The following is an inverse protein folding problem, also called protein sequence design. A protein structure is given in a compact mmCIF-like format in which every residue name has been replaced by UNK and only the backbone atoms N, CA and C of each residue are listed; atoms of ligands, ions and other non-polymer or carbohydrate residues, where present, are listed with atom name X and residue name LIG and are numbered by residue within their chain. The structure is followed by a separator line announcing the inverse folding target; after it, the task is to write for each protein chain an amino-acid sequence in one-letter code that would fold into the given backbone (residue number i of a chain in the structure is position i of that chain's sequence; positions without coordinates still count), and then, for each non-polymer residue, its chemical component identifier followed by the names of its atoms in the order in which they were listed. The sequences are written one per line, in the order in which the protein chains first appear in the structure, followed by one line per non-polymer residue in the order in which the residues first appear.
data_IF_269313425719
#
_entry.id   IF_269313425719
#
_cell.length_a   1.000
_cell.length_b   1.000
_cell.length_c   1.000
_cell.angle_alpha   90.00
_cell.angle_beta   90.00
_cell.angle_gamma   90.00
#
_symmetry.space_group_name_H-M   'P 1'
#
loop_
_entity.id
_entity.type
_entity.pdbx_description
1 polymer ?
#
# COMPACT_ATOMS: atom_id res chain seq x y z
N UNK A 1 -5.39 -28.39 -13.57
CA UNK A 1 -4.68 -27.85 -13.06
C UNK A 1 -5.14 -26.57 -11.78
N UNK A 2 -4.12 -26.41 -10.93
CA UNK A 2 -5.22 -25.51 -10.31
C UNK A 2 -5.05 -24.13 -11.15
N UNK A 3 -6.17 -23.36 -11.65
CA UNK A 3 -5.91 -21.84 -12.05
C UNK A 3 -6.14 -20.75 -11.58
N UNK A 4 -4.81 -21.28 -10.60
CA UNK A 4 -4.89 -19.93 -9.53
C UNK A 4 -5.11 -18.83 -9.89
N UNK A 5 -5.94 -17.77 -8.75
CA UNK A 5 -6.54 -17.02 -9.78
C UNK A 5 -5.49 -15.51 -9.81
N UNK A 6 -4.37 -15.99 -8.40
CA UNK A 6 -3.21 -14.56 -9.09
C UNK A 6 -2.07 -15.54 -9.21
N UNK A 7 -1.37 -15.11 -9.90
CA UNK A 7 0.13 -15.70 -10.18
C UNK A 7 1.62 -14.89 -9.98
N UNK A 8 2.16 -15.54 -9.19
CA UNK A 8 3.83 -14.38 -8.95
C UNK A 8 4.29 -15.02 -9.75
N UNK A 9 5.02 -13.88 -11.11
CA UNK A 9 5.99 -13.72 -11.56
C UNK A 9 7.25 -13.49 -11.74
N UNK A 10 7.67 -13.11 -10.32
CA UNK A 10 9.08 -12.87 -9.94
C UNK A 10 9.38 -14.19 -9.44
N UNK A 11 10.42 -15.24 -9.97
CA UNK A 11 10.76 -16.30 -9.36
C UNK A 11 12.59 -15.74 -9.79
N UNK A 12 13.54 -15.42 -8.66
CA UNK A 12 12.83 -15.72 -7.22
C UNK A 12 12.45 -14.29 -6.72
N UNK A 13 11.63 -14.59 -5.90
CA UNK A 13 10.82 -13.34 -5.47
C UNK A 13 11.98 -11.70 -5.13
N UNK A 14 11.50 -11.08 -5.33
CA UNK A 14 12.73 -9.91 -5.96
C UNK A 14 12.25 -9.01 -4.54
N UNK A 15 12.91 -9.38 -3.15
CA UNK A 15 13.05 -8.10 -2.08
C UNK A 15 14.51 -8.16 -1.63
N UNK A 16 14.72 -7.29 -0.72
CA UNK A 16 16.28 -6.95 -0.42
C UNK A 16 16.10 -6.44 1.14
N UNK A 17 16.31 -6.50 1.95
CA UNK A 17 17.06 -6.16 3.01
C UNK A 17 18.38 -5.51 3.15
N UNK A 18 18.39 -4.18 3.66
CA UNK A 18 19.81 -3.60 3.43
C UNK A 18 20.38 -3.02 4.93
N UNK A 19 21.35 -2.45 5.04
CA UNK A 19 21.99 -2.67 6.51
C UNK A 19 21.61 -0.89 7.10
N UNK A 20 21.22 -0.40 5.60
CA UNK A 20 20.95 1.41 5.49
C UNK A 20 20.10 1.54 4.67
N UNK A 21 18.64 2.56 5.16
CA UNK A 21 17.75 2.92 4.52
C UNK A 21 18.25 3.58 2.64
N UNK A 22 17.15 2.99 2.24
CA UNK A 22 17.09 4.04 0.53
C UNK A 22 15.94 4.41 0.32
N UNK A 23 15.99 5.70 0.91
CA UNK A 23 14.75 6.53 0.45
C UNK A 23 14.48 6.73 -0.66
N UNK A 24 12.81 6.27 -1.19
CA UNK A 24 12.35 6.42 -2.79
C UNK A 24 11.63 7.82 -3.14
N UNK A 25 11.80 8.16 -4.17
CA UNK A 25 11.29 9.83 -4.11
C UNK A 25 9.52 9.84 -4.72
N UNK A 26 9.01 8.69 -4.13
CA UNK A 26 7.75 8.43 -4.13
C UNK A 26 7.11 9.10 -3.89
N UNK A 27 6.04 10.18 -3.81
CA UNK A 27 5.00 10.74 -2.32
C UNK A 27 4.25 9.45 -1.76
N UNK A 28 3.54 8.76 -2.58
CA UNK A 28 2.73 7.46 -1.85
C UNK A 28 3.33 6.60 -1.77
N UNK A 29 3.36 5.78 -0.55
CA UNK A 29 4.86 5.02 -0.43
C UNK A 29 3.77 3.62 0.11
N UNK A 30 2.21 3.96 0.00
CA UNK A 30 1.50 2.21 -0.30
C UNK A 30 -0.11 2.85 1.06
N UNK A 31 -0.94 2.25 0.51
CA UNK A 31 -2.71 2.35 1.23
C UNK A 31 -2.80 0.82 1.60
N UNK A 32 -3.07 0.51 3.18
CA UNK A 32 -3.10 -0.04 3.37
C UNK A 32 -3.93 -0.49 4.65
N UNK A 33 -4.92 -1.61 5.16
CA UNK A 33 -5.55 -1.97 6.14
C UNK A 33 -4.49 -2.81 6.73
N UNK A 34 -4.00 -2.53 8.03
CA UNK A 34 -3.33 -3.64 9.39
C UNK A 34 -4.70 -4.64 9.77
N UNK A 35 -4.66 -5.51 9.49
CA UNK A 35 -5.01 -6.68 10.57
C UNK A 35 -4.30 -7.12 11.55
N UNK A 36 -4.58 -7.88 12.70
CA UNK A 36 -3.52 -8.92 13.72
C UNK A 36 -2.55 -9.35 13.23
N UNK A 37 -1.41 -9.09 13.88
CA UNK A 37 -0.12 -9.99 13.85
C UNK A 37 -0.61 -11.50 13.33
N UNK A 38 -0.22 -12.19 13.33
CA UNK A 38 -0.35 -14.40 13.24
C UNK A 38 0.21 -14.66 14.22
N UNK A 39 -0.32 -15.29 15.33
CA UNK A 39 0.00 -16.28 16.38
C UNK A 39 1.28 -16.81 15.96
N UNK A 40 1.58 -17.23 15.21
CA UNK A 40 2.73 -18.05 14.67
C UNK A 40 3.93 -17.36 13.78
N UNK A 41 4.13 -16.05 14.37
CA UNK A 41 5.93 -15.87 13.93
C UNK A 41 6.80 -15.32 12.54
N UNK A 42 6.00 -16.35 11.97
CA UNK A 42 7.36 -16.30 10.78
C UNK A 42 6.10 -16.10 9.56
N UNK A 43 4.73 -16.39 9.22
CA UNK A 43 4.17 -16.44 8.12
C UNK A 43 3.28 -15.16 8.13
N UNK A 44 3.70 -14.47 6.66
CA UNK A 44 3.04 -12.79 6.78
C UNK A 44 1.71 -13.34 5.78
N UNK A 45 0.99 -12.44 5.49
CA UNK A 45 -0.21 -12.37 4.32
C UNK A 45 -0.05 -11.41 3.86
N UNK A 46 -0.26 -11.25 2.69
CA UNK A 46 -0.69 -10.43 1.70
C UNK A 46 -2.15 -10.73 1.07
N UNK A 47 -2.62 -9.79 0.91
CA UNK A 47 -4.05 -9.87 0.25
C UNK A 47 -4.64 -8.29 -0.61
N UNK A 48 -5.59 -8.28 -1.24
CA UNK A 48 -5.85 -6.93 -1.57
C UNK A 48 -7.54 -7.40 -2.48
N UNK A 49 -7.88 -6.49 -2.11
CA UNK A 49 -9.24 -6.02 -2.92
C UNK A 49 -9.08 -5.56 -4.39
N UNK A 50 -9.19 -6.23 -5.34
CA UNK A 50 -8.62 -5.78 -6.69
C UNK A 50 -10.16 -5.84 -7.45
N UNK A 51 -10.25 -4.58 -8.34
CA UNK A 51 -11.58 -3.81 -8.92
C UNK A 51 -11.56 -5.18 -9.62
N UNK A 52 -12.77 -5.67 -10.63
CA UNK A 52 -13.57 -6.52 -11.74
C UNK A 52 -12.23 -6.07 -12.94
N UNK A 53 -12.24 -4.67 -13.20
CA UNK A 53 -11.29 -4.02 -14.33
C UNK A 53 -10.53 -4.57 -14.48
N UNK A 54 -9.38 -5.24 -13.86
CA UNK A 54 -8.27 -5.28 -14.01
C UNK A 54 -8.33 -6.83 -14.14
N UNK A 55 -9.07 -7.83 -14.65
CA UNK A 55 -9.13 -9.27 -15.12
C UNK A 55 -8.25 -9.47 -16.06
N UNK A 56 -7.42 -10.32 -16.36
CA UNK A 56 -6.49 -10.77 -16.95
C UNK A 56 -4.98 -9.78 -17.16
N UNK A 57 -5.37 -8.53 -16.35
CA UNK A 57 -3.82 -8.01 -16.18
C UNK A 57 -3.19 -7.74 -14.99
N UNK A 58 -1.73 -7.73 -15.49
CA UNK A 58 -0.56 -7.13 -14.25
C UNK A 58 -0.81 -6.72 -13.45
N UNK A 59 -0.31 -7.16 -12.30
CA UNK A 59 -0.31 -6.35 -10.95
C UNK A 59 0.89 -5.97 -10.78
N UNK A 60 1.13 -4.90 -10.00
CA UNK A 60 2.66 -4.76 -9.56
C UNK A 60 2.45 -4.13 -8.05
N UNK A 61 3.25 -5.31 -7.26
CA UNK A 61 3.30 -4.94 -5.67
C UNK A 61 4.48 -4.58 -5.23
N UNK A 62 3.89 -3.04 -4.47
CA UNK A 62 5.63 -2.91 -3.93
C UNK A 62 5.21 -2.57 -2.43
N UNK A 63 6.50 -3.49 -1.61
CA UNK A 63 6.36 -3.39 -0.29
C UNK A 63 7.78 -2.55 0.35
N UNK A 64 7.53 -1.54 1.45
CA UNK A 64 8.78 -0.97 1.81
C UNK A 64 8.57 -0.58 3.86
N UNK A 65 9.45 -0.87 4.07
CA UNK A 65 9.75 -0.40 5.64
C UNK A 65 9.72 0.77 5.79
N UNK A 66 9.02 0.95 6.79
CA UNK A 66 9.17 2.79 7.44
C UNK A 66 10.50 2.68 7.44
N UNK A 67 11.29 2.35 7.88
CA UNK A 67 12.92 2.19 7.74
C UNK A 67 13.88 2.20 6.66
N UNK A 68 12.98 1.78 5.71
CA UNK A 68 13.22 1.74 4.26
C UNK A 68 14.52 1.05 4.12
N UNK A 69 14.79 0.33 5.04
CA UNK A 69 15.88 -0.95 5.02
C UNK A 69 15.61 -1.98 4.29
N UNK A 70 14.39 -2.67 4.32
CA UNK A 70 13.30 -3.77 3.67
C UNK A 70 12.46 -3.32 2.57
N UNK A 71 12.61 -3.36 1.20
CA UNK A 71 11.55 -3.76 0.14
C UNK A 71 11.99 -5.04 -0.84
N UNK A 72 10.56 -5.25 -1.20
CA UNK A 72 10.13 -5.43 -2.40
C UNK A 72 9.30 -5.37 -3.41
N UNK A 73 9.49 -5.70 -4.70
CA UNK A 73 9.13 -5.30 -5.88
C UNK A 73 8.63 -6.64 -7.03
N UNK A 74 7.10 -6.89 -6.63
CA UNK A 74 6.91 -7.88 -7.16
C UNK A 74 5.38 -7.80 -8.58
N UNK A 75 5.82 -8.93 -9.91
CA UNK A 75 4.30 -8.25 -10.44
C UNK A 75 3.57 -9.81 -10.40
N UNK A 76 2.59 -9.86 -10.68
CA UNK A 76 1.59 -11.02 -10.68
C UNK A 76 0.55 -10.99 -11.75
N UNK A 77 0.59 -11.85 -12.32
CA UNK A 77 -0.71 -12.11 -13.32
C UNK A 77 -1.88 -12.57 -12.81
N UNK A 78 -2.98 -11.67 -13.08
CA UNK A 78 -4.29 -11.55 -12.77
C UNK A 78 -4.93 -13.07 -13.36
N UNK A 79 -6.01 -14.06 -13.34
CA UNK A 79 -6.97 -14.46 -14.14
C UNK A 79 -7.56 -13.90 -15.14
N UNK A 80 -7.96 -14.02 -15.98
CA UNK A 80 -9.23 -13.17 -17.15
C UNK A 80 -10.33 -13.75 -16.74
N UNK A 81 -10.31 -14.97 -15.60
CA UNK A 81 -11.54 -15.03 -14.70
C UNK A 81 -12.32 -14.15 -13.60
N UNK A 82 -11.07 -13.23 -13.79
CA UNK A 82 -11.23 -12.20 -11.96
C UNK A 82 -12.77 -11.77 -11.92
N UNK A 83 -13.40 -11.49 -11.35
CA UNK A 83 -14.79 -10.88 -11.33
C UNK A 83 -14.63 -9.80 -10.36
N UNK A 84 -13.31 -9.42 -9.31
CA UNK A 84 -13.80 -8.52 -8.13
C UNK A 84 -13.20 -8.99 -6.69
N UNK A 85 -13.15 -8.25 -6.38
CA UNK A 85 -13.06 -8.59 -4.54
C UNK A 85 -11.95 -8.75 -3.50
N UNK A 86 -11.77 -9.40 -2.83
CA UNK A 86 -10.49 -9.94 -2.34
C UNK A 86 -9.60 -10.86 -2.03
N UNK A 87 -8.66 -11.22 -2.55
CA UNK A 87 -7.77 -12.30 -3.01
C UNK A 87 -6.47 -12.17 -1.94
N UNK A 88 -5.78 -13.28 -1.90
CA UNK A 88 -4.61 -13.14 -1.47
C UNK A 88 -3.45 -13.36 -2.42
N UNK A 89 -2.71 -12.38 -2.34
CA UNK A 89 -1.04 -12.05 -3.05
C UNK A 89 0.20 -13.09 -2.95
N UNK A 90 0.39 -14.32 -3.66
CA UNK A 90 1.84 -15.24 -2.83
C UNK A 90 2.95 -14.05 -2.59
N UNK A 91 3.00 -14.09 -1.02
CA UNK A 91 4.39 -13.33 -1.10
C UNK A 91 5.73 -14.05 0.05
N UNK A 92 5.91 -15.18 -0.43
CA UNK A 92 6.94 -16.11 0.03
C UNK A 92 8.24 -15.40 0.01
N UNK A 93 8.09 -14.27 1.09
CA UNK A 93 9.05 -13.86 1.92
C UNK A 93 10.35 -14.68 2.94
N UNK A 94 11.52 -14.68 2.64
CA UNK A 94 12.52 -14.54 3.22
C UNK A 94 12.30 -14.32 5.28
N UNK A 95 11.54 -13.04 4.68
CA UNK A 95 12.11 -12.45 6.22
C UNK A 95 10.93 -12.02 7.18
N UNK A 96 9.75 -13.32 6.90
CA UNK A 96 8.69 -13.12 7.55
C UNK A 96 8.84 -12.58 9.08
N UNK A 97 9.84 -13.04 10.04
CA UNK A 97 9.70 -13.28 11.45
C UNK A 97 10.15 -11.79 11.30
N UNK A 98 10.68 -10.55 10.87
CA UNK A 98 11.09 -9.28 10.93
C UNK A 98 9.92 -8.76 9.73
N UNK A 99 9.46 -9.16 9.08
CA UNK A 99 8.46 -8.42 9.00
C UNK A 99 6.65 -8.08 9.79
N UNK A 100 6.40 -9.78 10.61
CA UNK A 100 5.78 -9.38 11.24
C UNK A 100 5.87 -8.74 13.03
N UNK A 101 6.87 -8.58 13.21
CA UNK A 101 7.12 -7.77 14.58
C UNK A 101 7.00 -6.35 14.11
N UNK A 102 6.79 -5.40 12.65
CA UNK A 102 6.46 -4.11 12.64
C UNK A 102 4.58 -4.20 13.14
N UNK A 103 5.22 -2.68 13.68
CA UNK A 103 3.95 -2.03 13.79
C UNK A 103 3.14 -1.77 13.18
N UNK A 104 1.93 -1.37 12.73
CA UNK A 104 0.81 -1.12 11.86
C UNK A 104 1.02 0.15 11.25
N UNK A 105 1.92 0.35 11.46
CA UNK A 105 2.81 1.69 9.92
C UNK A 105 4.22 1.26 9.90
N UNK A 106 4.50 0.15 10.48
CA UNK A 106 5.70 -0.39 9.86
C UNK A 106 6.35 -0.53 8.77
N UNK A 107 5.39 -0.57 8.03
CA UNK A 107 5.00 -1.08 6.32
C UNK A 107 3.75 0.00 5.53
N UNK A 108 4.53 0.02 4.56
CA UNK A 108 4.40 0.56 3.39
C UNK A 108 3.75 -0.58 1.97
N UNK A 109 3.05 -0.29 1.32
CA UNK A 109 2.61 -1.38 0.87
C UNK A 109 1.86 -0.71 -0.23
N UNK A 110 2.29 -0.56 -1.84
CA UNK A 110 1.32 0.02 -2.99
C UNK A 110 0.82 -1.43 -4.11
N UNK A 111 -0.42 -1.61 -4.35
CA UNK A 111 -0.41 -2.71 -5.06
C UNK A 111 -1.36 -1.72 -6.44
N UNK A 112 -0.86 -1.90 -7.60
CA UNK A 112 -1.05 -0.86 -8.35
C UNK A 112 -1.63 -1.91 -10.21
N UNK A 113 -2.19 -1.55 -11.10
CA UNK A 113 -2.08 -2.50 -12.37
C UNK A 113 -1.02 -1.89 -13.09
N UNK A 114 -1.04 -3.03 -14.09
CA UNK A 114 0.46 -2.92 -14.86
C UNK A 114 1.54 -3.57 -14.14
N UNK A 115 2.78 -3.49 -15.13
CA UNK A 115 4.17 -4.09 -14.60
C UNK A 115 4.69 -2.97 -13.51
N UNK A 116 5.51 -3.59 -12.96
CA UNK A 116 6.38 -2.58 -12.16
C UNK A 116 7.47 -1.69 -12.93
N UNK A 117 7.34 -1.50 -13.57
CA UNK A 117 8.13 -0.11 -14.57
C UNK A 117 7.66 0.86 -15.21
N UNK A 118 5.90 0.85 -15.17
CA UNK A 118 4.98 1.73 -15.27
C UNK A 118 4.58 2.39 -14.66
N UNK A 119 4.22 4.01 -14.94
CA UNK A 119 4.40 5.10 -14.06
C UNK A 119 2.95 4.41 -13.48
N UNK A 120 2.53 4.89 -12.26
CA UNK A 120 1.47 4.30 -10.79
C UNK A 120 0.20 5.02 -11.75
N UNK A 121 -0.71 4.13 -12.28
CA UNK A 121 -2.31 5.26 -12.66
C UNK A 121 -3.60 4.82 -11.66
N UNK A 122 -3.14 3.32 -11.36
CA UNK A 122 -4.63 2.80 -10.86
C UNK A 122 -4.07 1.58 -9.46
N UNK A 123 -4.18 2.27 -8.05
CA UNK A 123 -3.95 1.82 -7.23
C UNK A 123 -4.72 1.22 -6.67
N UNK A 124 -5.31 -0.27 -5.64
CA UNK A 124 -5.81 -0.74 -4.15
C UNK A 124 -5.18 -0.37 -3.05
N UNK A 125 -6.64 -1.14 -2.06
CA UNK A 125 -5.56 -1.18 -0.61
C UNK A 125 -5.51 -2.69 -0.53
N UNK A 126 -4.10 -2.20 0.02
CA UNK A 126 -3.57 -3.84 0.46
C UNK A 126 -4.08 -4.23 1.96
N UNK A 127 -3.93 -5.53 1.96
CA UNK A 127 -4.55 -5.84 3.38
C UNK A 127 -3.29 -6.63 3.84
N UNK A 128 -2.89 -6.47 4.92
CA UNK A 128 -1.70 -6.90 5.47
C UNK A 128 -2.08 -7.66 7.00
N UNK A 129 -1.79 -8.58 6.56
CA UNK A 129 -1.93 -9.90 7.82
C UNK A 129 -3.63 -9.94 8.30
N UNK A 130 -4.90 -9.87 7.35
CA UNK A 130 -5.43 -9.39 7.66
C UNK A 130 -6.70 -10.29 8.40
N UNK A 131 -6.20 -10.96 8.95
CA UNK A 131 -6.77 -11.70 10.68
C UNK A 131 -6.82 -11.64 11.46
N UNK A 132 -8.50 -11.49 12.15
CA UNK A 132 -8.98 -10.85 12.99
C UNK A 132 -9.56 -9.19 13.06
N UNK A 133 -9.55 -8.40 13.62
CA UNK A 133 -9.91 -7.04 13.47
C UNK A 133 -8.80 -6.25 12.63
N UNK A 134 -9.73 -5.68 11.48
CA UNK A 134 -8.84 -5.29 10.41
C UNK A 134 -9.64 -4.09 10.63
N UNK A 135 -7.69 -3.11 10.70
CA UNK A 135 -8.07 -1.80 10.83
C UNK A 135 -8.68 -0.75 9.91
N UNK A 136 -8.82 0.91 10.31
CA UNK A 136 -8.82 1.78 9.40
C UNK A 136 -7.78 1.85 7.73
N UNK A 137 -8.61 2.05 7.03
CA UNK A 137 -7.37 2.11 5.95
C UNK A 137 -6.78 3.60 5.74
N UNK A 138 -5.26 3.39 5.27
CA UNK A 138 -4.26 4.56 5.23
C UNK A 138 -3.73 4.54 4.65
N UNK A 139 -3.87 5.72 3.67
CA UNK A 139 -2.55 6.48 3.01
C UNK A 139 -1.41 6.22 3.34
N UNK A 140 -0.21 5.64 3.63
CA UNK A 140 1.41 6.05 3.65
C UNK A 140 2.06 7.21 3.16
N UNK A 141 2.52 8.25 3.18
CA UNK A 141 3.28 8.68 2.95
C UNK A 141 4.31 9.63 2.69
N UNK A 142 5.46 9.67 2.17
CA UNK A 142 6.49 10.42 2.17
C UNK A 142 6.19 11.58 1.53
N UNK A 143 5.94 12.76 2.68
CA UNK A 143 5.80 14.25 3.00
C UNK A 143 7.05 15.16 2.45
N UNK A 144 8.26 14.50 2.60
CA UNK A 144 9.25 15.10 2.19
C UNK A 144 9.73 16.11 3.85
N UNK A 145 9.09 15.44 5.05
CA UNK A 145 9.00 16.50 6.08
C UNK A 145 7.97 17.69 5.75
N UNK A 146 6.95 17.82 5.01
CA UNK A 146 6.22 18.67 5.04
C UNK A 146 5.60 18.65 6.47
N UNK A 147 5.11 20.54 6.88
CA UNK A 147 5.02 20.88 8.23
C UNK A 147 3.36 20.50 8.19
N UNK A 148 2.79 20.38 6.62
CA UNK A 148 0.95 19.71 7.09
C UNK A 148 0.59 18.97 6.06
N UNK A 149 0.20 18.23 5.92
CA UNK A 149 -0.44 17.07 4.50
C UNK A 149 -1.81 16.84 4.63
N UNK A 150 -2.98 17.50 3.65
CA UNK A 150 -4.26 17.43 3.61
C UNK A 150 -4.40 16.20 2.15
N UNK A 151 -5.80 15.91 2.34
CA UNK A 151 -5.97 14.86 1.20
C UNK A 151 -6.99 15.08 0.94
N UNK A 152 -7.71 15.57 -0.32
CA UNK A 152 -8.93 15.97 -1.09
C UNK A 152 -9.17 14.10 -1.56
N UNK A 153 -10.66 13.99 -1.32
CA UNK A 153 -10.90 12.66 -2.16
C UNK A 153 -12.06 13.11 -3.14
N UNK A 154 -12.45 13.20 -4.22
CA UNK A 154 -13.32 13.64 -5.28
C UNK A 154 -14.73 13.23 -4.76
N UNK A 155 -15.12 12.72 -4.29
CA UNK A 155 -16.05 11.73 -3.58
C UNK A 155 -16.53 12.13 -2.05
N UNK A 156 -15.71 13.17 -1.61
CA UNK A 156 -15.63 13.50 -0.17
C UNK A 156 -15.93 15.10 -0.10
N UNK A 157 -16.85 15.37 0.83
CA UNK A 157 -16.76 16.78 0.85
C UNK A 157 -15.55 17.65 1.66
N UNK A 158 -15.10 17.27 2.52
CA UNK A 158 -14.06 17.67 3.55
C UNK A 158 -13.21 17.26 3.04
N UNK A 159 -11.89 18.25 3.48
CA UNK A 159 -10.35 18.05 3.51
C UNK A 159 -9.91 17.09 4.59
N UNK A 160 -9.40 16.10 4.40
CA UNK A 160 -8.85 15.42 5.70
C UNK A 160 -7.16 15.59 5.79
N UNK A 161 -6.94 16.14 6.42
CA UNK A 161 -5.94 16.31 7.76
C UNK A 161 -5.23 15.32 7.65
N UNK A 162 -3.55 15.24 7.42
CA UNK A 162 -2.97 13.89 7.82
C UNK A 162 -2.29 14.12 8.88
N UNK A 163 -1.84 12.77 9.33
CA UNK A 163 -1.08 12.95 10.78
C UNK A 163 0.22 12.94 10.86
N UNK A 164 0.50 13.60 11.46
CA UNK A 164 2.63 13.34 10.90
C UNK A 164 2.64 11.61 11.97
N UNK A 165 3.71 11.21 11.94
CA UNK A 165 4.09 10.07 12.24
C UNK A 165 5.43 10.07 12.96
N UNK A 166 5.14 9.32 14.15
CA UNK A 166 6.73 9.55 15.65
C UNK A 166 7.70 9.15 14.41
N UNK A 167 8.58 10.43 14.66
CA UNK A 167 9.66 10.04 13.87
C UNK A 167 11.18 9.14 14.26
N UNK A 168 10.90 8.27 15.41
CA UNK A 168 11.27 6.97 15.64
C UNK A 168 12.16 5.92 14.31
N UNK A 169 12.83 6.22 13.75
CA UNK A 169 13.02 5.23 12.61
C UNK A 169 12.37 5.36 11.32
N UNK A 170 11.02 6.60 11.12
CA UNK A 170 10.77 6.56 9.76
C UNK A 170 11.60 7.61 8.71
N UNK A 171 12.06 6.83 7.59
CA UNK A 171 12.60 7.55 6.32
C UNK A 171 12.30 7.32 5.44
N UNK A 172 11.17 6.05 5.26
CA UNK A 172 10.39 6.09 3.94
C UNK A 172 9.36 6.96 4.40
N UNK A 173 8.53 6.75 4.94
CA UNK A 173 7.09 7.63 4.92
C UNK A 173 7.08 8.47 6.68
N UNK A 174 6.24 9.68 6.45
CA UNK A 174 6.19 10.41 7.46
C UNK A 174 4.93 11.20 7.84
N UNK A 175 3.87 10.80 7.11
CA UNK A 175 2.85 11.04 7.21
C UNK A 175 1.37 9.40 6.90
N UNK A 176 0.23 9.62 7.49
CA UNK A 176 -0.70 8.79 7.48
C UNK A 176 -1.93 9.43 7.49
N UNK A 177 -2.93 9.47 6.28
CA UNK A 177 -4.14 9.93 6.39
C UNK A 177 -5.05 8.69 6.41
N UNK A 178 -6.33 8.68 7.30
CA UNK A 178 -6.87 7.88 7.06
C UNK A 178 -8.09 8.24 6.38
N UNK A 179 -8.48 6.87 5.52
CA UNK A 179 -9.69 7.08 4.34
C UNK A 179 -10.82 6.60 5.02
N UNK A 180 -11.97 7.71 4.47
CA UNK A 180 -13.47 7.74 5.50
C UNK A 180 -14.03 6.13 5.21
N UNK A 181 -14.90 5.85 6.27
CA UNK A 181 -15.14 4.23 6.32
C UNK A 181 -16.50 4.42 5.08
N UNK A 182 -17.20 5.66 4.62
CA UNK A 182 -18.27 5.91 3.83
C UNK A 182 -17.75 6.39 2.51
N UNK A 183 -16.45 5.77 2.08
CA UNK A 183 -15.38 6.08 0.51
C UNK A 183 -15.60 4.77 -0.29
N UNK A 184 -15.90 4.26 -1.26
CA UNK A 184 -16.22 2.88 -1.71
C UNK A 184 -16.07 3.29 -3.33
N UNK A 185 -15.29 2.37 -4.34
CA UNK A 185 -15.10 2.36 -5.46
C UNK A 185 -13.91 3.00 -5.50
N UNK A 186 -13.91 3.19 -7.17
CA UNK A 186 -13.05 4.09 -7.41
C UNK A 186 -12.75 5.65 -7.20
N UNK A 187 -11.68 5.85 -6.55
CA UNK A 187 -11.41 7.73 -6.15
C UNK A 187 -10.03 8.66 -6.55
N UNK A 188 -10.80 9.57 -6.93
CA UNK A 188 -9.31 10.49 -7.08
C UNK A 188 -8.71 10.92 -5.97
N UNK A 189 -7.53 10.37 -5.71
CA UNK A 189 -7.20 11.09 -4.30
C UNK A 189 -5.67 12.49 -4.76
N UNK A 190 -6.31 13.48 -4.02
CA UNK A 190 -5.12 14.28 -4.25
C UNK A 190 -4.69 14.85 -2.97
N UNK A 191 -3.34 15.23 -2.65
CA UNK A 191 -2.63 15.31 -1.71
C UNK A 191 -1.61 16.31 -1.68
N UNK A 192 -1.88 17.60 -0.65
CA UNK A 192 -1.27 18.88 -1.07
C UNK A 192 -0.45 18.89 0.28
N UNK A 193 0.76 19.02 -0.12
CA UNK A 193 1.94 19.09 0.87
C UNK A 193 2.54 20.61 1.54
N UNK A 194 2.26 21.12 2.53
CA UNK A 194 2.67 22.59 2.90
C UNK A 194 4.19 22.38 3.79
N UNK A 195 5.02 22.92 3.13
CA UNK A 195 6.11 23.80 4.15
C UNK A 195 6.77 25.09 3.82
N UNK A 196 6.45 25.19 5.08
CA UNK A 196 6.85 26.85 5.35
C UNK A 196 5.95 27.62 5.09
N UNK A 197 4.51 26.95 5.00
CA UNK A 197 3.36 27.74 4.89
C UNK A 197 3.19 28.03 3.75
N UNK A 198 3.87 27.29 2.24
CA UNK A 198 3.68 26.89 0.51
C UNK A 198 3.35 25.49 0.43
N UNK A 199 2.16 25.96 -0.26
CA UNK A 199 1.93 24.53 -0.83
C UNK A 199 3.01 24.09 -2.29
N UNK A 200 3.29 22.61 -2.12
CA UNK A 200 3.91 22.20 -2.98
C UNK A 200 3.12 21.85 -4.06
N UNK A 201 3.54 21.64 -5.33
CA UNK A 201 2.35 20.64 -6.84
C UNK A 201 1.40 19.39 -5.74
N UNK A 202 0.56 19.58 -6.16
CA UNK A 202 -0.31 18.42 -5.44
C UNK A 202 -0.26 17.29 -6.33
N UNK A 203 -0.45 15.72 -5.76
CA UNK A 203 0.13 14.62 -6.41
C UNK A 203 -1.50 14.23 -6.13
N UNK A 204 -1.43 13.26 -7.30
CA UNK A 204 -3.01 12.59 -7.64
C UNK A 204 -2.41 11.14 -8.05
N UNK A 205 -3.33 10.44 -7.72
CA UNK A 205 -3.60 8.79 -8.03
C UNK A 205 -5.05 8.55 -8.12
N UNK A 206 -5.41 7.51 -8.99
CA UNK A 206 -6.50 6.72 -8.95
C UNK A 206 -6.33 5.44 -7.82
N UNK A 207 -7.28 5.31 -6.81
CA UNK A 207 -7.58 4.59 -5.82
C UNK A 207 -8.77 3.91 -5.44
N UNK A 208 -8.94 2.64 -5.61
CA UNK A 208 -9.76 1.75 -5.51
C UNK A 208 -9.90 1.57 -4.17
N UNK A 209 -10.95 1.59 -3.39
CA UNK A 209 -11.63 1.21 -1.96
C UNK A 209 -12.42 0.29 -2.61
N UNK A 210 -12.32 -1.32 -2.35
CA UNK A 210 -13.33 -1.96 -2.36
C UNK A 210 -14.27 -2.22 -1.09
N UNK A 211 -15.40 -2.81 -1.59
CA UNK A 211 -16.33 -2.57 -0.21
C UNK A 211 -15.96 -3.29 1.06
N UNK A 212 -16.08 -2.53 1.91
CA UNK A 212 -15.93 -3.73 3.20
C UNK A 212 -16.46 -5.53 3.43
N UNK A 213 -16.51 -6.34 3.31
CA UNK A 213 -17.21 -7.88 3.03
C UNK A 213 -17.96 -8.21 4.67
#
# INVERSE_FOLDING_TARGET
MSDDIVTLRSNPFNEVLRDAAQISGVIVAGVLRHGTAPVNGDTVTLTANLPPEWSGSRICARVLSADGRYEATNEYDLSQEWSGGVTGLPFPTRHGAALADLPPQGLAIQISAGDCMSQLSDTTVALWNPDGEIGEAQILINSFRADEVFMYLDTYPDAIRCNALEAGGMAAFDHACILPDDVSGSVEVTLYRVSGGKPATPSVLKLWIGLDS
#
